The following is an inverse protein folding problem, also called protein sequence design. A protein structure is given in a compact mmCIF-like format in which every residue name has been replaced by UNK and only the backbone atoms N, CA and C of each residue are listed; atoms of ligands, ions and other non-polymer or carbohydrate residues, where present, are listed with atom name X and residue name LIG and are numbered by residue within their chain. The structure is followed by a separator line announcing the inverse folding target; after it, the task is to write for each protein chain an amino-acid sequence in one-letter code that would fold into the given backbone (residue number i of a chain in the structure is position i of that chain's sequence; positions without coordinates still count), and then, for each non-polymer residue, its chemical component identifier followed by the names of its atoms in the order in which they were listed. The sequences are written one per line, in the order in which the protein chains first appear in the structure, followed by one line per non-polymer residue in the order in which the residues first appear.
data_IF_453259752724
#
_entry.id   IF_453259752724
#
_cell.length_a   1.000
_cell.length_b   1.000
_cell.length_c   1.000
_cell.angle_alpha   90.00
_cell.angle_beta   90.00
_cell.angle_gamma   90.00
#
_symmetry.space_group_name_H-M   'P 1'
#
loop_
_entity.id
_entity.type
_entity.pdbx_description
1 polymer ?
#
# COMPACT_ATOMS: atom_id res chain seq x y z
N UNK A 1 -5.80 -39.99 -32.87
CA UNK A 1 -6.04 -39.20 -32.58
C UNK A 1 -7.09 -38.38 -32.37
N UNK A 2 -7.41 -38.09 -31.13
CA UNK A 2 -8.81 -37.46 -30.57
C UNK A 2 -9.04 -35.82 -30.80
N UNK A 3 -9.60 -34.86 -31.58
CA UNK A 3 -9.07 -33.78 -31.96
C UNK A 3 -9.93 -33.07 -30.80
N UNK A 4 -10.82 -33.68 -30.35
CA UNK A 4 -11.98 -33.33 -28.97
C UNK A 4 -10.95 -32.91 -27.94
N UNK A 5 -9.71 -33.90 -27.79
CA UNK A 5 -9.30 -33.82 -26.27
C UNK A 5 -7.90 -32.66 -26.63
N UNK A 6 -7.38 -32.77 -27.93
CA UNK A 6 -6.84 -31.45 -27.97
C UNK A 6 -7.30 -30.10 -28.17
N UNK A 7 -8.39 -29.88 -28.49
CA UNK A 7 -9.35 -28.78 -28.28
C UNK A 7 -9.51 -28.60 -26.86
N UNK A 8 -9.51 -29.17 -26.37
CA UNK A 8 -10.05 -29.14 -24.69
C UNK A 8 -8.95 -28.38 -24.28
N UNK A 9 -7.47 -29.16 -23.97
CA UNK A 9 -6.42 -28.83 -23.76
C UNK A 9 -6.03 -27.58 -24.63
N UNK A 10 -6.21 -26.86 -25.66
CA UNK A 10 -6.11 -26.19 -25.73
C UNK A 10 -6.96 -24.51 -24.87
N UNK A 11 -8.53 -24.79 -25.06
CA UNK A 11 -9.04 -23.90 -24.16
C UNK A 11 -8.49 -23.86 -23.16
N UNK A 12 -8.18 -24.87 -22.08
CA UNK A 12 -8.19 -24.50 -20.70
C UNK A 12 -6.36 -24.01 -20.59
N UNK A 13 -5.62 -23.91 -21.45
CA UNK A 13 -4.71 -23.89 -21.89
C UNK A 13 -4.49 -22.17 -21.93
N UNK A 14 -5.60 -21.52 -22.95
CA UNK A 14 -6.00 -19.91 -23.21
C UNK A 14 -6.27 -19.25 -21.84
N UNK A 15 -7.42 -20.30 -21.14
CA UNK A 15 -8.06 -19.58 -20.25
C UNK A 15 -6.60 -19.64 -18.71
N UNK A 16 -6.18 -20.33 -18.53
CA UNK A 16 -4.83 -20.66 -17.27
C UNK A 16 -4.06 -18.83 -18.07
N UNK A 17 -3.70 -18.83 -19.21
CA UNK A 17 -2.95 -17.42 -19.83
C UNK A 17 -3.38 -16.48 -19.54
N UNK A 18 -4.91 -16.43 -19.33
CA UNK A 18 -5.69 -15.04 -19.47
C UNK A 18 -5.41 -14.87 -17.83
N UNK A 19 -5.54 -16.06 -16.80
CA UNK A 19 -5.58 -15.98 -15.84
C UNK A 19 -4.37 -15.53 -14.66
N UNK A 20 -3.53 -15.84 -15.65
CA UNK A 20 -2.38 -15.36 -14.79
C UNK A 20 -1.59 -13.68 -15.54
N UNK A 21 -2.27 -13.69 -16.81
CA UNK A 21 -2.05 -11.95 -17.35
C UNK A 21 -2.60 -11.44 -16.62
N UNK A 22 -4.18 -11.36 -15.97
CA UNK A 22 -4.82 -10.41 -15.48
C UNK A 22 -4.34 -10.44 -13.86
N UNK A 23 -3.47 -11.76 -13.23
CA UNK A 23 -3.22 -11.87 -11.98
C UNK A 23 -1.87 -11.03 -12.12
N UNK A 24 -1.22 -11.12 -12.52
CA UNK A 24 -0.15 -10.52 -12.58
C UNK A 24 -0.55 -8.72 -12.79
N UNK A 25 -0.67 -8.07 -13.97
CA UNK A 25 -1.32 -7.29 -14.11
C UNK A 25 -1.76 -6.60 -12.46
N UNK A 26 -2.76 -7.32 -11.95
CA UNK A 26 -3.07 -6.60 -10.88
C UNK A 26 -1.71 -6.26 -9.72
N UNK A 27 -0.64 -7.48 -9.89
CA UNK A 27 -0.03 -6.97 -8.94
C UNK A 27 1.36 -6.03 -9.34
N UNK A 28 1.15 -5.58 -10.84
CA UNK A 28 2.32 -4.75 -10.89
C UNK A 28 1.45 -3.46 -11.02
N UNK A 29 0.24 -3.43 -10.91
CA UNK A 29 -0.75 -1.93 -10.41
C UNK A 29 -0.73 -1.81 -8.75
N UNK A 30 -0.03 -2.32 -8.13
CA UNK A 30 -0.09 -2.04 -6.79
C UNK A 30 1.56 -2.02 -6.69
N UNK A 31 2.53 -2.24 -7.67
CA UNK A 31 3.82 -1.70 -7.39
C UNK A 31 3.94 -0.20 -8.31
N UNK A 32 2.99 0.08 -8.79
CA UNK A 32 3.16 1.63 -9.82
C UNK A 32 2.10 2.77 -8.87
N UNK A 33 2.20 1.95 -7.71
CA UNK A 33 1.30 3.12 -6.80
C UNK A 33 1.81 4.26 -6.53
N UNK A 34 2.15 5.64 -6.39
CA UNK A 34 2.93 6.70 -6.39
C UNK A 34 3.21 6.72 -5.10
N UNK A 35 4.90 6.84 -4.34
CA UNK A 35 5.24 6.81 -2.71
C UNK A 35 5.56 8.19 -2.74
N UNK A 36 4.39 8.74 -1.52
CA UNK A 36 4.76 9.81 -0.98
C UNK A 36 6.17 10.13 -0.47
N UNK A 37 6.96 11.12 -0.74
CA UNK A 37 8.52 11.52 0.14
C UNK A 37 7.48 11.56 1.41
N UNK A 38 7.52 11.10 2.74
CA UNK A 38 7.98 11.78 3.76
C UNK A 38 8.61 10.87 4.84
N UNK A 39 8.67 11.71 6.20
CA UNK A 39 9.63 11.62 7.26
C UNK A 39 9.31 11.08 7.96
N UNK A 40 8.92 10.03 9.03
CA UNK A 40 8.70 9.57 10.15
C UNK A 40 8.98 9.80 11.32
N UNK A 41 9.06 11.13 11.88
CA UNK A 41 9.33 11.93 13.45
C UNK A 41 9.20 11.10 14.41
N UNK A 42 8.16 10.16 14.57
CA UNK A 42 8.42 9.06 15.72
C UNK A 42 7.31 7.99 15.12
N UNK A 43 7.76 7.17 15.32
CA UNK A 43 7.09 5.45 15.88
C UNK A 43 6.88 4.68 16.88
N UNK A 44 5.84 4.09 17.00
CA UNK A 44 5.27 3.44 17.90
C UNK A 44 4.97 2.40 17.45
N UNK A 45 5.02 0.96 17.81
CA UNK A 45 4.96 -0.19 17.45
C UNK A 45 4.17 -0.79 18.68
N UNK A 46 2.59 -1.42 18.12
CA UNK A 46 1.76 -1.64 19.33
C UNK A 46 0.65 -2.85 18.75
N UNK A 47 1.32 -4.35 19.38
CA UNK A 47 0.63 -5.60 19.62
C UNK A 47 -0.46 -5.92 18.69
N UNK A 48 -1.30 -5.02 19.21
CA UNK A 48 -2.74 -5.05 19.46
C UNK A 48 -3.18 -4.36 17.74
N UNK A 49 -2.55 -2.83 17.23
CA UNK A 49 -3.05 -1.82 16.96
C UNK A 49 -2.25 -1.42 15.51
N UNK A 50 -1.21 -2.13 15.98
CA UNK A 50 0.25 -2.09 14.41
C UNK A 50 0.57 -1.00 14.85
N UNK A 51 1.69 -0.51 13.78
CA UNK A 51 2.15 0.99 13.88
C UNK A 51 1.18 2.04 13.95
N UNK A 52 1.89 2.75 14.79
CA UNK A 52 1.36 4.66 14.63
C UNK A 52 2.46 5.24 14.55
N UNK A 53 2.32 5.92 13.67
CA UNK A 53 3.70 6.80 13.49
C UNK A 53 3.54 8.64 12.96
N UNK A 54 4.26 9.21 13.68
CA UNK A 54 3.69 10.61 13.24
C UNK A 54 4.53 10.81 12.25
N UNK A 55 4.25 11.02 11.12
CA UNK A 55 4.71 11.51 9.49
C UNK A 55 4.62 12.93 9.29
N UNK A 56 5.86 12.96 8.76
CA UNK A 56 5.81 14.70 8.50
C UNK A 56 5.85 14.53 6.41
N UNK A 57 4.59 15.20 6.01
CA UNK A 57 5.10 14.99 4.83
C UNK A 57 5.63 16.26 4.14
N UNK A 58 6.12 15.89 2.79
CA UNK A 58 6.98 17.05 2.60
C UNK A 58 5.87 18.29 1.61
N UNK A 59 4.91 17.72 1.45
CA UNK A 59 4.31 18.64 0.64
C UNK A 59 2.50 18.81 1.52
N UNK A 60 2.25 19.69 1.41
CA UNK A 60 1.19 20.60 2.28
C UNK A 60 -0.12 19.46 2.59
N UNK A 61 -0.40 18.21 1.87
CA UNK A 61 -1.63 17.42 1.62
C UNK A 61 -1.90 16.54 2.99
N UNK A 62 -3.48 16.32 2.74
CA UNK A 62 -3.64 15.84 3.95
C UNK A 62 -3.37 14.42 3.40
N UNK A 63 -3.09 13.63 4.47
CA UNK A 63 -2.84 11.94 3.93
C UNK A 63 -3.72 11.38 3.63
N UNK A 64 -3.77 10.42 2.80
CA UNK A 64 -4.95 9.92 2.47
C UNK A 64 -4.35 7.81 2.85
N UNK A 65 -5.84 7.55 3.50
CA UNK A 65 -6.01 5.84 3.43
C UNK A 65 -5.48 5.52 1.94
N UNK A 66 -4.43 4.31 2.30
CA UNK A 66 -4.24 3.71 0.89
C UNK A 66 -2.47 4.65 0.05
N UNK A 67 -2.46 5.75 0.92
CA UNK A 67 -1.33 6.24 0.38
C UNK A 67 -0.09 5.32 1.14
N UNK A 68 0.92 5.36 0.03
CA UNK A 68 2.17 4.69 0.55
C UNK A 68 3.43 5.50 0.53
N UNK A 69 4.10 5.62 1.90
CA UNK A 69 5.46 6.23 2.56
C UNK A 69 6.31 5.27 2.58
N UNK A 70 7.90 5.88 1.71
CA UNK A 70 8.69 5.28 1.41
C UNK A 70 10.14 5.88 2.75
N UNK A 71 10.25 4.99 3.68
CA UNK A 71 11.56 5.53 4.87
C UNK A 71 12.62 4.56 5.37
N UNK A 72 13.88 5.08 4.72
CA UNK A 72 14.94 3.67 5.16
C UNK A 72 14.93 2.80 4.43
N UNK A 73 14.45 2.61 2.51
CA UNK A 73 14.53 1.15 2.23
C UNK A 73 13.32 0.50 2.65
N UNK A 74 12.25 1.26 3.66
CA UNK A 74 10.82 0.30 3.86
C UNK A 74 10.11 1.20 3.25
N UNK A 75 8.63 0.29 2.86
CA UNK A 75 7.51 0.84 2.23
C UNK A 75 6.66 0.78 3.51
N UNK A 76 5.78 1.84 3.72
CA UNK A 76 4.51 1.65 4.54
C UNK A 76 3.89 1.68 3.96
N UNK A 77 2.11 1.31 4.29
CA UNK A 77 0.90 1.58 3.75
C UNK A 77 0.31 2.56 4.40
N UNK A 78 -0.69 3.91 4.51
CA UNK A 78 -1.36 4.22 5.71
C UNK A 78 -2.59 3.77 5.62
N UNK A 79 -2.85 3.14 6.58
CA UNK A 79 -4.21 2.39 6.87
C UNK A 79 -5.24 3.30 7.43
N UNK A 80 -5.20 4.29 8.30
CA UNK A 80 -5.90 4.83 9.05
C UNK A 80 -5.11 6.50 9.62
N UNK A 81 -5.94 7.47 9.79
CA UNK A 81 -5.28 8.76 10.10
C UNK A 81 -6.03 8.88 11.33
N UNK A 82 -4.94 9.24 12.48
CA UNK A 82 -5.38 9.76 13.80
C UNK A 82 -5.62 11.17 14.29
N UNK A 83 -6.61 11.58 13.94
CA UNK A 83 -6.80 12.72 14.44
C UNK A 83 -6.46 13.09 15.97
N UNK A 84 -5.61 13.69 16.74
CA UNK A 84 -5.61 14.21 17.63
C UNK A 84 -6.57 15.31 18.37
N UNK A 85 -7.44 14.87 19.13
CA UNK A 85 -8.19 15.74 19.64
C UNK A 85 -7.67 16.88 20.74
N UNK A 86 -6.17 16.90 20.87
CA UNK A 86 -5.42 17.65 21.50
C UNK A 86 -5.08 18.60 21.34
N UNK A 87 -5.16 19.76 21.65
CA UNK A 87 -4.83 20.99 20.85
C UNK A 87 -2.85 21.43 21.06
N UNK A 88 -2.70 20.32 21.18
CA UNK A 88 -0.77 20.66 21.38
C UNK A 88 -0.51 21.12 20.02
N UNK A 89 0.44 21.97 19.87
CA UNK A 89 0.41 22.39 19.07
C UNK A 89 1.51 21.16 18.11
N UNK A 90 0.83 20.70 16.83
CA UNK A 90 1.35 19.95 16.17
C UNK A 90 2.52 21.45 14.63
N UNK A 91 3.71 20.57 14.73
CA UNK A 91 4.02 21.15 13.70
C UNK A 91 3.44 21.26 12.22
N UNK A 92 3.51 22.80 11.05
CA UNK A 92 2.53 22.60 10.38
C UNK A 92 3.13 21.72 9.36
N UNK A 93 2.12 20.82 8.91
CA UNK A 93 2.75 19.21 8.17
C UNK A 93 2.56 17.70 8.76
N UNK A 94 2.86 17.74 9.91
CA UNK A 94 2.82 16.44 11.09
C UNK A 94 1.15 15.92 11.02
N UNK A 95 1.32 14.28 10.83
CA UNK A 95 0.12 13.77 10.94
C UNK A 95 0.75 12.90 11.54
N UNK A 96 -0.46 12.26 12.48
CA UNK A 96 -0.20 10.42 13.10
C UNK A 96 -1.34 9.69 11.99
N UNK A 97 -0.58 8.87 11.78
CA UNK A 97 -0.79 7.68 11.07
C UNK A 97 -0.38 6.57 11.20
N UNK A 98 -1.59 5.54 11.15
CA UNK A 98 -1.48 4.31 11.67
C UNK A 98 -1.14 3.53 10.50
N UNK A 99 -0.05 3.26 10.02
CA UNK A 99 0.92 2.33 9.06
C UNK A 99 1.00 0.56 8.91
N UNK A 100 1.14 0.10 7.92
CA UNK A 100 1.57 -1.33 7.89
C UNK A 100 2.69 -1.59 7.00
N UNK A 101 3.56 -2.11 7.14
CA UNK A 101 4.76 -2.65 6.36
C UNK A 101 4.30 -3.35 4.92
N UNK A 102 4.54 -3.21 4.05
CA UNK A 102 4.72 -3.78 2.58
C UNK A 102 5.93 -4.55 2.16
#
# INVERSE_FOLDING_TARGET
MNLLLLSLLAAVGVWLLIFLYRSNNRKRSELLLPVRPASIVKIHSYKSFGIIATVRFQYDLTPQIGDRLHEDGNIYKITGVVFSDSKQEQPKETWDCRLVKI
#
